data_IF_260223650659
#
_entry.id   IF_260223650659
#
_cell.length_a   1.000
_cell.length_b   1.000
_cell.length_c   1.000
_cell.angle_alpha   90.00
_cell.angle_beta   90.00
_cell.angle_gamma   90.00
#
_symmetry.space_group_name_H-M   'P 1'
#
loop_
_entity.id
_entity.type
_entity.pdbx_description
1 polymer ?
#
# COMPACT_ATOMS: atom_id res chain seq x y z
N UNK A 1 -9.58 -22.52 48.59
CA UNK A 1 -8.57 -22.18 47.25
C UNK A 1 -8.48 -23.36 46.46
N UNK A 2 -9.70 -22.77 45.12
CA UNK A 2 -8.88 -24.04 43.78
C UNK A 2 -7.84 -24.14 43.28
N UNK A 3 -7.20 -25.02 43.08
CA UNK A 3 -5.83 -25.23 42.49
C UNK A 3 -6.23 -24.51 40.74
N UNK A 4 -5.64 -23.28 40.67
CA UNK A 4 -5.62 -22.60 39.92
C UNK A 4 -4.70 -23.19 38.43
N UNK A 5 -5.72 -24.07 37.18
CA UNK A 5 -4.99 -24.58 36.83
C UNK A 5 -3.76 -23.63 36.11
N UNK A 6 -2.69 -24.23 36.02
CA UNK A 6 -1.40 -24.25 35.18
C UNK A 6 -1.00 -24.33 34.19
N UNK A 7 -0.26 -23.53 33.23
CA UNK A 7 -0.11 -24.27 31.40
C UNK A 7 1.79 -23.87 31.74
N UNK A 8 2.47 -24.37 31.26
CA UNK A 8 3.55 -24.43 31.30
C UNK A 8 4.33 -24.14 29.74
N UNK A 9 4.44 -22.28 29.83
CA UNK A 9 4.82 -21.44 28.51
C UNK A 9 6.36 -21.60 28.18
N UNK A 10 6.78 -21.52 27.38
CA UNK A 10 7.90 -21.00 26.67
C UNK A 10 8.12 -19.79 25.92
N UNK A 11 8.88 -18.27 26.72
CA UNK A 11 8.42 -17.63 25.80
C UNK A 11 9.74 -17.14 24.60
N UNK A 12 9.74 -16.85 23.50
CA UNK A 12 10.16 -16.82 22.41
C UNK A 12 10.20 -15.29 21.63
N UNK A 13 11.01 -14.35 20.63
CA UNK A 13 10.94 -13.67 20.28
C UNK A 13 11.72 -13.29 18.76
N UNK A 14 11.71 -12.08 17.92
CA UNK A 14 12.30 -12.04 17.34
C UNK A 14 12.90 -10.51 16.76
N UNK A 15 12.72 -9.82 18.37
CA UNK A 15 12.54 -8.46 18.76
C UNK A 15 13.94 -8.60 19.63
N UNK A 16 15.38 -8.31 19.00
CA UNK A 16 16.69 -8.18 19.55
C UNK A 16 16.56 -7.41 21.01
N UNK A 17 16.05 -6.19 21.04
CA UNK A 17 15.80 -5.56 22.17
C UNK A 17 15.29 -5.92 23.36
N UNK A 18 13.89 -6.76 23.01
CA UNK A 18 12.87 -7.56 24.18
C UNK A 18 13.68 -9.53 24.57
N UNK A 19 14.84 -9.46 23.66
CA UNK A 19 15.02 -10.89 24.24
C UNK A 19 15.48 -11.13 25.84
N UNK A 20 14.69 -12.08 26.78
CA UNK A 20 15.24 -12.29 27.77
C UNK A 20 15.92 -13.60 27.88
N UNK A 21 16.51 -13.38 29.29
CA UNK A 21 17.69 -14.30 29.55
C UNK A 21 16.77 -15.39 29.51
N UNK A 22 17.66 -17.02 29.44
CA UNK A 22 17.67 -18.08 29.24
C UNK A 22 16.82 -18.70 30.63
N UNK A 23 17.24 -18.32 31.69
CA UNK A 23 16.56 -18.58 33.00
C UNK A 23 15.18 -17.77 33.19
N UNK A 24 15.04 -17.06 32.43
CA UNK A 24 13.18 -16.58 32.58
C UNK A 24 12.65 -16.46 31.45
N UNK A 25 12.81 -17.53 30.38
CA UNK A 25 11.82 -17.99 29.17
C UNK A 25 10.91 -18.95 29.41
N UNK A 26 11.38 -19.42 30.63
CA UNK A 26 10.24 -20.40 31.06
C UNK A 26 9.53 -20.48 32.25
N UNK A 27 7.93 -20.21 32.22
CA UNK A 27 6.98 -19.64 33.00
C UNK A 27 6.12 -20.57 32.94
N UNK A 28 5.38 -20.60 34.70
CA UNK A 28 3.91 -21.57 34.71
C UNK A 28 3.14 -20.19 34.56
N UNK A 29 2.10 -20.50 33.95
CA UNK A 29 1.45 -19.32 33.89
C UNK A 29 0.00 -19.77 34.29
N UNK A 30 -1.05 -19.22 34.92
CA UNK A 30 -2.36 -19.25 34.86
C UNK A 30 -3.21 -19.52 33.77
N UNK A 31 -3.85 -20.76 33.56
CA UNK A 31 -4.44 -20.88 32.27
C UNK A 31 -5.46 -20.11 31.65
N UNK A 32 -6.34 -19.96 32.59
CA UNK A 32 -7.26 -18.58 32.46
C UNK A 32 -6.70 -17.18 31.79
N UNK A 33 -5.20 -17.07 31.66
CA UNK A 33 -4.58 -15.83 31.62
C UNK A 33 -4.88 -15.78 29.74
N UNK A 34 -4.91 -14.50 29.60
CA UNK A 34 -5.29 -13.90 28.19
C UNK A 34 -3.94 -12.60 27.66
N UNK A 35 -4.01 -12.52 26.87
CA UNK A 35 -2.86 -11.95 25.85
C UNK A 35 -2.60 -10.41 26.68
N UNK A 36 -3.99 -9.44 27.25
CA UNK A 36 -3.00 -8.51 28.56
C UNK A 36 -2.65 -8.65 29.51
N UNK A 37 -2.62 -9.74 30.15
CA UNK A 37 -2.54 -10.87 31.61
C UNK A 37 -0.77 -10.67 31.18
N UNK A 38 -0.36 -11.43 29.83
CA UNK A 38 1.15 -11.73 29.38
C UNK A 38 1.79 -11.06 29.05
N UNK A 39 1.03 -10.43 28.30
CA UNK A 39 2.10 -8.82 28.36
C UNK A 39 2.32 -7.98 29.67
N UNK A 40 1.23 -7.88 30.67
CA UNK A 40 1.58 -7.41 32.43
C UNK A 40 2.68 -8.35 32.81
N UNK A 41 2.78 -9.14 32.72
CA UNK A 41 3.95 -10.40 33.06
C UNK A 41 5.26 -10.15 32.65
N UNK A 42 4.99 -9.96 30.90
CA UNK A 42 6.51 -9.50 30.30
C UNK A 42 7.00 -8.07 30.56
N UNK A 43 5.63 -7.13 30.76
CA UNK A 43 6.22 -6.05 31.27
C UNK A 43 6.94 -5.33 32.98
N UNK A 44 6.97 -6.79 33.84
CA UNK A 44 7.08 -7.07 35.59
C UNK A 44 8.92 -6.41 35.07
N UNK A 45 8.90 -5.98 35.94
CA UNK A 45 10.64 -5.61 36.30
C UNK A 45 11.39 -6.64 36.69
N UNK A 46 10.33 -8.27 37.31
CA UNK A 46 11.22 -9.10 37.08
C UNK A 46 11.54 -10.15 35.48
N UNK A 47 11.04 -9.58 34.69
CA UNK A 47 11.04 -10.02 33.36
C UNK A 47 12.23 -9.34 32.12
N UNK A 48 11.11 -8.07 31.27
CA UNK A 48 11.71 -7.53 30.45
C UNK A 48 12.47 -5.83 31.05
N UNK A 49 11.95 -5.76 32.10
CA UNK A 49 12.43 -4.40 32.61
C UNK A 49 12.30 -3.00 32.27
N UNK A 50 11.32 -2.62 31.34
CA UNK A 50 11.20 -1.79 29.92
C UNK A 50 10.65 -0.54 30.94
N UNK A 51 12.02 0.51 30.62
CA UNK A 51 11.53 2.13 30.67
C UNK A 51 10.09 2.22 30.93
N UNK A 52 9.38 1.68 29.71
CA UNK A 52 7.55 2.04 29.99
C UNK A 52 7.24 0.56 29.18
N UNK A 53 5.81 0.40 30.08
CA UNK A 53 5.16 -1.02 29.71
C UNK A 53 5.34 -0.67 27.72
N UNK A 54 5.34 -1.77 27.18
CA UNK A 54 5.35 -2.01 26.10
C UNK A 54 4.10 -3.21 25.55
N UNK A 55 2.97 -2.70 24.82
CA UNK A 55 1.90 -3.71 24.52
C UNK A 55 2.44 -5.14 23.76
N UNK A 56 2.08 -6.29 24.09
CA UNK A 56 3.03 -7.12 22.98
C UNK A 56 1.88 -8.40 23.15
N UNK A 57 1.82 -9.12 21.92
CA UNK A 57 0.91 -9.45 20.95
C UNK A 57 1.73 -10.74 21.14
N UNK A 58 0.54 -12.13 21.30
CA UNK A 58 1.71 -13.41 21.29
C UNK A 58 1.48 -14.18 20.18
N UNK A 59 1.85 -14.80 19.55
CA UNK A 59 1.79 -16.01 18.39
C UNK A 59 2.02 -17.33 19.02
N UNK A 60 0.84 -17.91 19.16
CA UNK A 60 1.04 -19.70 19.45
C UNK A 60 1.09 -20.65 18.11
N UNK A 61 2.00 -21.03 17.67
CA UNK A 61 2.08 -21.80 16.76
C UNK A 61 1.81 -21.40 15.13
N UNK A 62 2.29 -20.01 15.15
CA UNK A 62 2.16 -18.98 13.89
C UNK A 62 0.88 -18.29 13.76
N UNK A 63 0.21 -18.68 15.12
CA UNK A 63 -1.72 -17.78 14.85
C UNK A 63 -1.38 -17.07 16.36
N UNK A 64 -2.38 -15.83 15.67
CA UNK A 64 -1.87 -14.52 17.02
C UNK A 64 -3.46 -15.40 18.45
N UNK A 65 -2.54 -15.53 19.33
CA UNK A 65 -3.48 -15.75 20.94
C UNK A 65 -4.29 -14.55 20.87
N UNK A 66 -5.64 -14.55 20.49
CA UNK A 66 -7.35 -13.83 20.63
C UNK A 66 -8.12 -14.42 21.81
N UNK A 67 -7.66 -15.68 22.43
CA UNK A 67 -8.55 -16.55 23.69
C UNK A 67 -7.46 -15.86 25.00
N UNK A 68 -8.05 -17.18 25.69
CA UNK A 68 -7.03 -17.62 27.05
C UNK A 68 -6.23 -18.56 26.64
N UNK A 69 -5.53 -18.97 27.21
CA UNK A 69 -4.72 -20.48 26.60
C UNK A 69 -5.48 -21.56 27.23
N UNK A 70 -6.12 -21.74 27.73
CA UNK A 70 -7.05 -22.52 27.99
C UNK A 70 -8.24 -22.69 26.95
N UNK A 71 -8.97 -21.76 26.18
CA UNK A 71 -9.38 -21.97 25.21
C UNK A 71 -8.82 -21.85 23.53
N UNK A 72 -7.59 -21.47 24.29
CA UNK A 72 -6.78 -22.14 23.05
C UNK A 72 -6.53 -23.80 23.03
N UNK A 73 -5.89 -24.11 23.97
CA UNK A 73 -5.53 -25.43 24.05
C UNK A 73 -6.94 -26.40 23.61
N UNK A 74 -7.83 -26.14 24.16
CA UNK A 74 -9.02 -26.81 23.91
C UNK A 74 -9.40 -26.86 22.14
N UNK A 75 -9.44 -25.67 21.71
CA UNK A 75 -9.72 -25.07 20.41
C UNK A 75 -8.88 -26.39 19.46
N UNK A 76 -7.43 -26.34 20.16
CA UNK A 76 -6.43 -26.85 18.98
C UNK A 76 -6.52 -28.53 19.30
N UNK A 77 -7.00 -29.30 20.80
CA UNK A 77 -7.30 -30.44 20.77
C UNK A 77 -5.64 -31.06 21.56
N UNK A 78 -5.16 -29.92 22.41
CA UNK A 78 -3.91 -29.80 22.83
C UNK A 78 -4.26 -30.35 24.45
N UNK A 79 -3.28 -30.73 25.31
CA UNK A 79 -3.65 -31.02 26.65
C UNK A 79 -2.75 -29.96 27.94
N UNK A 80 -3.43 -29.40 28.65
CA UNK A 80 -3.53 -28.53 29.55
C UNK A 80 -1.88 -28.63 30.17
N UNK A 81 -1.05 -30.05 30.12
CA UNK A 81 -0.13 -30.52 30.55
C UNK A 81 1.23 -29.79 29.69
N UNK A 82 0.69 -29.63 28.20
CA UNK A 82 1.27 -29.32 27.18
C UNK A 82 2.17 -28.43 27.15
N UNK A 83 3.72 -28.18 26.98
CA UNK A 83 4.40 -26.86 27.05
C UNK A 83 3.97 -25.92 25.66
N UNK A 84 3.51 -24.92 25.99
CA UNK A 84 3.23 -23.58 24.95
C UNK A 84 4.24 -23.10 24.41
N UNK A 85 4.63 -22.76 23.46
CA UNK A 85 5.75 -21.83 22.57
C UNK A 85 4.68 -20.63 22.29
N UNK A 86 5.28 -19.31 23.18
CA UNK A 86 4.57 -18.41 22.69
C UNK A 86 5.66 -17.36 22.24
N UNK A 87 5.75 -16.99 21.09
CA UNK A 87 6.37 -16.06 20.05
C UNK A 87 5.53 -14.78 20.62
N UNK A 88 5.96 -14.03 21.53
CA UNK A 88 5.80 -12.22 21.65
C UNK A 88 6.41 -11.63 20.84
N UNK A 89 5.71 -10.45 20.43
CA UNK A 89 5.73 -9.50 19.34
C UNK A 89 5.34 -7.75 19.95
N UNK A 90 5.85 -6.89 19.78
CA UNK A 90 5.59 -5.29 19.52
C UNK A 90 3.78 -5.62 18.97
N UNK A 91 2.74 -5.20 19.49
CA UNK A 91 1.16 -5.10 18.96
C UNK A 91 1.18 -3.76 17.83
N UNK A 92 0.60 -3.97 17.46
CA UNK A 92 0.20 -2.81 16.11
C UNK A 92 -0.91 -1.66 16.85
N UNK A 93 -0.15 -0.60 17.39
CA UNK A 93 -1.27 0.39 17.64
C UNK A 93 -2.70 0.19 16.84
N UNK A 94 -3.63 0.10 17.46
CA UNK A 94 -4.87 0.25 16.52
C UNK A 94 -5.01 1.72 15.58
N UNK A 95 -4.70 1.56 13.99
CA UNK A 95 -5.35 2.88 13.73
C UNK A 95 -6.48 3.24 13.73
N UNK A 96 -6.82 4.12 14.57
CA UNK A 96 -8.09 5.22 14.83
C UNK A 96 -8.20 6.32 13.40
N UNK A 97 -9.48 6.32 13.40
CA UNK A 97 -9.88 7.43 12.74
C UNK A 97 -9.48 8.80 13.25
N UNK A 98 -8.47 9.59 12.42
CA UNK A 98 -8.07 11.11 13.29
C UNK A 98 -8.96 11.94 12.08
N UNK A 99 -9.05 12.32 10.63
CA UNK A 99 -9.36 12.75 9.70
C UNK A 99 -10.23 12.62 8.57
N UNK A 100 -11.14 13.60 7.92
CA UNK A 100 -11.28 13.59 6.01
C UNK A 100 -10.67 14.92 6.04
N UNK A 101 -10.46 14.52 4.14
CA UNK A 101 -10.40 15.31 3.74
C UNK A 101 -11.58 15.05 2.54
N UNK A 102 -12.38 16.54 2.32
CA UNK A 102 -13.61 16.70 1.60
C UNK A 102 -13.10 16.86 0.47
N UNK A 103 -13.69 16.01 -0.52
CA UNK A 103 -13.76 15.91 -2.23
C UNK A 103 -15.16 16.52 -2.91
N UNK A 104 -15.19 16.61 -4.48
CA UNK A 104 -16.72 17.04 -4.94
C UNK A 104 -16.69 16.06 -5.60
N UNK A 105 -15.51 15.01 -5.78
CA UNK A 105 -15.45 13.60 -6.77
C UNK A 105 -14.66 12.51 -5.96
N UNK A 106 -14.74 11.86 -6.13
CA UNK A 106 -14.25 10.15 -5.89
C UNK A 106 -12.98 10.39 -6.44
N UNK A 107 -12.23 10.15 -5.25
CA UNK A 107 -10.93 10.19 -4.81
C UNK A 107 -10.01 8.20 -5.37
N UNK A 108 -9.32 8.30 -6.68
CA UNK A 108 -8.74 7.30 -7.68
C UNK A 108 -7.58 7.04 -6.95
N UNK A 109 -6.61 8.04 -6.46
CA UNK A 109 -5.13 7.51 -6.67
C UNK A 109 -4.83 8.93 -5.12
N UNK A 110 -3.96 8.24 -4.35
CA UNK A 110 -3.56 8.64 -3.10
C UNK A 110 -2.06 8.66 -2.84
N UNK A 111 -1.40 9.39 -2.77
CA UNK A 111 0.54 9.48 -2.23
C UNK A 111 0.85 10.32 -1.48
N UNK A 112 1.67 10.13 -0.38
CA UNK A 112 1.88 10.96 0.91
C UNK A 112 3.82 11.20 0.70
N UNK A 113 3.59 12.53 1.37
CA UNK A 113 4.97 12.83 1.27
C UNK A 113 5.21 13.11 2.85
N UNK A 114 6.20 12.67 3.35
CA UNK A 114 6.47 13.07 4.87
C UNK A 114 8.69 12.86 4.28
N UNK A 115 9.08 12.98 5.97
CA UNK A 115 10.45 12.88 6.36
C UNK A 115 10.90 11.33 5.63
N UNK A 116 9.68 10.38 5.93
CA UNK A 116 10.35 8.99 5.48
C UNK A 116 9.59 8.47 4.53
N UNK A 117 8.87 8.73 3.91
CA UNK A 117 8.32 8.52 2.36
C UNK A 117 9.35 8.58 1.31
N UNK A 118 9.29 7.76 0.40
CA UNK A 118 10.38 7.25 -0.92
C UNK A 118 10.72 8.55 -1.45
N UNK A 119 9.87 9.64 -1.78
CA UNK A 119 10.19 11.23 -2.24
C UNK A 119 10.94 11.95 -1.08
N UNK A 120 10.52 11.57 0.26
CA UNK A 120 10.98 12.74 1.38
C UNK A 120 12.83 12.00 1.75
N UNK A 121 13.10 10.70 1.45
CA UNK A 121 14.27 9.88 1.19
C UNK A 121 15.49 10.41 0.74
N UNK A 122 14.86 10.88 -0.39
CA UNK A 122 15.60 11.42 -1.27
C UNK A 122 16.63 12.83 -1.18
N UNK A 123 16.20 13.94 -0.64
CA UNK A 123 16.16 14.85 -0.23
C UNK A 123 16.55 14.99 1.33
N UNK A 124 17.90 14.43 1.79
CA UNK A 124 18.45 14.17 3.07
C UNK A 124 18.33 15.23 4.00
N UNK A 125 17.10 15.88 4.06
CA UNK A 125 17.52 17.17 5.50
C UNK A 125 15.82 16.76 6.59
N UNK A 126 16.16 17.25 7.08
CA UNK A 126 15.30 17.05 8.62
C UNK A 126 14.10 17.78 8.02
N UNK A 127 13.81 18.52 7.34
CA UNK A 127 12.55 19.55 7.49
C UNK A 127 11.58 19.46 6.23
N UNK A 128 10.98 18.28 5.65
CA UNK A 128 10.38 17.72 4.85
C UNK A 128 8.64 17.67 5.21
N UNK A 129 8.23 18.83 4.56
CA UNK A 129 6.39 19.41 4.77
C UNK A 129 5.81 17.86 4.38
N UNK A 130 4.83 17.72 5.41
CA UNK A 130 4.18 16.45 5.72
C UNK A 130 3.29 17.30 4.35
N UNK A 131 2.57 16.38 3.57
CA UNK A 131 1.55 16.75 2.59
C UNK A 131 1.02 15.12 2.09
N UNK A 132 -0.33 15.33 1.72
CA UNK A 132 -1.13 13.99 0.82
C UNK A 132 -1.34 15.05 -1.02
N UNK A 133 -1.23 14.34 -1.56
CA UNK A 133 -1.62 14.22 -2.87
C UNK A 133 -2.63 13.38 -3.11
N UNK A 134 -3.47 13.67 -4.06
CA UNK A 134 -4.81 13.10 -3.59
C UNK A 134 -4.78 13.17 -5.65
N UNK A 135 -5.13 12.07 -6.61
CA UNK A 135 -5.99 12.23 -7.65
C UNK A 135 -7.59 11.93 -7.68
N UNK A 136 -8.52 12.68 -8.20
CA UNK A 136 -9.77 12.92 -8.19
C UNK A 136 -10.45 12.30 -9.64
N UNK A 137 -11.52 12.13 -9.48
CA UNK A 137 -12.54 11.03 -10.74
C UNK A 137 -12.95 12.88 -11.41
N UNK A 138 -12.77 13.81 -10.86
CA UNK A 138 -12.88 15.12 -11.74
C UNK A 138 -11.78 15.30 -12.64
N UNK A 139 -10.77 14.76 -12.61
CA UNK A 139 -9.40 15.00 -13.43
C UNK A 139 -8.40 15.75 -12.53
N UNK A 140 -8.75 16.72 -11.57
CA UNK A 140 -8.02 17.62 -10.86
C UNK A 140 -7.15 16.58 -9.73
N UNK A 141 -5.60 17.22 -9.61
CA UNK A 141 -4.48 16.49 -8.56
C UNK A 141 -4.56 17.41 -7.95
N UNK A 142 -4.94 16.94 -6.37
CA UNK A 142 -4.56 18.02 -5.16
C UNK A 142 -3.51 17.80 -3.75
N UNK A 143 -2.98 18.89 -3.57
CA UNK A 143 -2.27 18.66 -1.96
C UNK A 143 -2.58 18.99 -1.58
N UNK A 144 -2.84 18.26 -0.27
CA UNK A 144 -3.36 19.12 0.65
C UNK A 144 -1.98 18.93 2.19
N UNK A 145 -2.34 20.30 3.02
CA UNK A 145 -1.62 20.26 4.40
C UNK A 145 -2.24 19.19 5.45
N UNK A 146 -1.68 19.02 6.73
CA UNK A 146 -2.10 18.35 8.02
C UNK A 146 -3.45 18.75 8.57
N UNK A 147 -3.62 20.04 7.88
CA UNK A 147 -4.65 20.76 8.77
C UNK A 147 -5.75 20.55 7.82
N UNK A 148 -5.68 19.65 6.73
CA UNK A 148 -6.93 19.23 5.52
C UNK A 148 -7.43 20.06 4.58
N UNK A 149 -6.22 21.32 4.34
CA UNK A 149 -6.32 22.24 3.12
C UNK A 149 -6.17 22.00 1.90
N UNK A 150 -6.43 22.15 0.98
CA UNK A 150 -5.85 21.87 -0.35
C UNK A 150 -5.62 23.19 -0.92
N UNK A 151 -4.24 23.10 -0.47
CA UNK A 151 -3.12 24.35 -1.03
C UNK A 151 -2.93 24.59 -2.36
N UNK A 152 -2.66 23.68 -3.12
CA UNK A 152 -2.20 23.52 -4.22
C UNK A 152 -3.41 22.18 -5.28
N UNK A 153 -3.81 22.88 -6.24
CA UNK A 153 -5.19 22.31 -7.47
C UNK A 153 -4.02 22.39 -8.84
N UNK A 154 -4.26 21.14 -9.36
CA UNK A 154 -3.96 21.24 -10.79
C UNK A 154 -4.85 22.04 -11.85
N UNK A 155 -4.41 23.11 -12.46
CA UNK A 155 -5.15 23.55 -13.52
C UNK A 155 -5.88 22.00 -14.28
N UNK A 156 -7.16 22.63 -14.81
CA UNK A 156 -8.26 22.04 -15.66
C UNK A 156 -7.54 21.52 -16.91
N UNK A 157 -7.99 20.50 -17.31
CA UNK A 157 -7.28 19.96 -19.04
C UNK A 157 -7.07 21.06 -20.25
N UNK A 158 -7.85 22.18 -19.83
CA UNK A 158 -7.77 23.61 -21.37
C UNK A 158 -6.11 24.17 -21.21
N UNK A 159 -5.46 23.93 -19.74
CA UNK A 159 -4.81 24.97 -19.37
C UNK A 159 -3.57 23.73 -18.84
N UNK A 160 -3.67 22.51 -19.52
CA UNK A 160 -2.15 21.88 -19.34
C UNK A 160 -2.66 21.15 -18.52
N UNK A 161 -3.97 20.75 -17.34
CA UNK A 161 -4.06 19.65 -16.89
C UNK A 161 -4.87 18.09 -17.46
N UNK A 162 -5.03 17.26 -16.99
CA UNK A 162 -5.97 16.11 -17.45
C UNK A 162 -7.34 16.60 -17.51
N UNK A 163 -7.50 15.69 -19.28
CA UNK A 163 -8.71 16.20 -19.84
C UNK A 163 -9.97 15.01 -19.25
N UNK A 164 -9.75 14.27 -18.76
CA UNK A 164 -10.90 12.91 -17.97
C UNK A 164 -10.47 12.80 -16.39
N UNK A 165 -10.51 12.01 -16.05
CA UNK A 165 -10.60 11.38 -14.50
C UNK A 165 -8.76 11.05 -14.54
N UNK A 166 -8.53 11.41 -13.47
CA UNK A 166 -7.17 10.74 -12.80
C UNK A 166 -7.28 9.54 -12.49
N UNK A 167 -6.60 8.75 -12.77
CA UNK A 167 -6.43 7.27 -11.76
C UNK A 167 -5.43 7.00 -10.64
N UNK A 168 -4.23 7.67 -10.79
CA UNK A 168 -2.95 7.28 -10.04
C UNK A 168 -2.22 8.77 -10.02
N UNK A 169 -2.12 9.09 -8.60
CA UNK A 169 -0.55 10.32 -8.58
C UNK A 169 0.21 9.52 -7.23
N UNK A 170 1.82 10.23 -8.11
CA UNK A 170 2.84 9.66 -6.80
C UNK A 170 4.05 10.83 -6.30
N UNK A 171 4.44 11.25 -5.78
CA UNK A 171 5.10 12.31 -5.54
C UNK A 171 6.79 11.35 -6.02
N UNK A 172 7.57 12.57 -7.15
CA UNK A 172 8.64 11.88 -7.36
C UNK A 172 9.74 12.31 -6.47
N UNK A 173 9.86 13.61 -6.01
CA UNK A 173 10.57 14.40 -5.59
C UNK A 173 9.49 15.62 -4.58
N UNK A 174 10.27 15.57 -3.44
CA UNK A 174 9.40 17.18 -2.71
C UNK A 174 8.70 18.11 -3.55
N UNK A 175 9.39 18.45 -4.79
CA UNK A 175 9.07 19.37 -5.91
C UNK A 175 8.49 18.99 -7.32
N UNK A 176 8.37 17.32 -7.64
CA UNK A 176 7.95 16.93 -8.06
C UNK A 176 6.71 16.37 -7.96
N UNK A 177 5.26 15.80 -8.54
CA UNK A 177 4.46 14.75 -9.24
C UNK A 177 4.69 14.00 -10.09
N UNK A 178 4.03 12.93 -10.44
CA UNK A 178 3.55 12.77 -11.62
C UNK A 178 2.21 11.98 -11.51
N UNK A 179 1.46 12.36 -12.39
CA UNK A 179 -0.44 11.49 -12.01
C UNK A 179 -0.48 10.87 -13.99
N UNK A 180 -1.50 10.41 -13.86
CA UNK A 180 -1.97 9.35 -14.75
C UNK A 180 -3.22 9.63 -14.40
N UNK A 181 -4.34 8.89 -16.00
CA UNK A 181 -5.59 8.71 -16.09
C UNK A 181 -6.08 8.30 -17.20
N UNK A 182 -7.25 8.64 -17.57
CA UNK A 182 -7.90 7.91 -18.88
C UNK A 182 -7.80 8.51 -19.85
N UNK A 183 -7.38 9.59 -19.85
CA UNK A 183 -6.28 10.98 -20.99
C UNK A 183 -5.34 9.83 -21.69
N UNK A 184 -4.83 9.17 -21.16
CA UNK A 184 -3.71 8.09 -21.94
C UNK A 184 -2.05 9.13 -21.76
N UNK A 185 -2.45 10.34 -21.31
CA UNK A 185 -0.74 11.10 -20.70
C UNK A 185 -0.39 10.58 -19.45
N UNK A 186 0.59 10.73 -19.27
CA UNK A 186 1.33 11.11 -17.75
C UNK A 186 1.44 12.26 -17.78
N UNK A 187 1.38 13.06 -17.00
CA UNK A 187 1.48 14.71 -16.47
C UNK A 187 2.75 14.59 -15.69
N UNK A 188 3.69 15.37 -15.72
CA UNK A 188 4.83 15.50 -14.79
C UNK A 188 4.63 16.80 -14.43
N UNK A 189 4.63 17.45 -13.11
CA UNK A 189 4.16 18.46 -12.26
C UNK A 189 5.06 18.82 -11.17
N UNK A 190 5.56 20.34 -11.90
CA UNK A 190 6.49 20.71 -11.09
C UNK A 190 5.82 21.92 -9.81
N UNK A 191 5.55 21.26 -8.40
CA UNK A 191 4.96 21.73 -7.47
C UNK A 191 5.91 23.10 -6.43
N UNK A 192 5.44 24.11 -6.48
CA UNK A 192 5.79 25.05 -5.44
C UNK A 192 4.97 25.57 -4.42
N UNK A 193 5.62 25.91 -3.55
CA UNK A 193 5.19 26.23 -2.01
C UNK A 193 5.48 27.48 -1.55
N UNK A 194 4.47 28.32 -1.04
CA UNK A 194 4.83 29.59 -0.15
C UNK A 194 5.39 29.34 0.61
N UNK A 195 6.44 29.45 2.07
CA UNK A 195 6.84 29.41 2.74
C UNK A 195 6.53 29.63 4.11
N UNK A 196 4.90 29.93 4.12
CA UNK A 196 4.00 29.71 5.58
C UNK A 196 3.21 28.52 5.03
N UNK A 197 3.45 28.04 3.94
CA UNK A 197 3.37 26.27 3.87
C UNK A 197 1.53 26.10 3.53
N UNK A 198 0.68 27.43 3.38
CA UNK A 198 -0.64 27.49 3.06
C UNK A 198 -1.11 27.44 1.64
N UNK A 199 -0.23 27.98 1.07
CA UNK A 199 -0.39 28.21 -0.56
C UNK A 199 0.64 27.41 -1.56
N UNK A 200 -0.18 26.64 -2.65
CA UNK A 200 1.12 26.01 -3.48
C UNK A 200 0.81 26.04 -4.95
N UNK A 201 1.26 26.03 -6.16
CA UNK A 201 1.06 25.37 -7.08
C UNK A 201 1.45 24.43 -8.09
N UNK A 202 0.34 23.88 -8.61
CA UNK A 202 0.81 22.61 -9.60
C UNK A 202 0.98 23.24 -11.13
N UNK A 203 2.12 23.56 -11.77
CA UNK A 203 2.33 23.68 -12.71
C UNK A 203 3.01 22.52 -13.85
N UNK A 204 2.38 22.10 -15.08
CA UNK A 204 2.67 21.05 -16.21
C UNK A 204 3.72 21.09 -16.34
N UNK A 205 4.80 20.06 -16.54
CA UNK A 205 6.47 20.52 -16.50
C UNK A 205 6.16 19.78 -18.41
N UNK A 206 5.75 18.73 -18.34
CA UNK A 206 5.71 17.64 -19.41
C UNK A 206 4.61 16.86 -19.72
N UNK A 207 4.06 16.37 -20.79
CA UNK A 207 3.14 15.81 -21.00
C UNK A 207 3.69 14.61 -21.69
N UNK A 208 3.75 13.18 -21.57
CA UNK A 208 4.46 12.00 -21.99
C UNK A 208 3.21 11.08 -22.36
N UNK A 209 3.51 10.87 -24.04
CA UNK A 209 2.32 10.01 -24.65
C UNK A 209 2.99 9.03 -25.27
N UNK A 210 2.05 8.15 -25.80
CA UNK A 210 2.72 6.96 -25.63
C UNK A 210 1.30 5.74 -26.06
N UNK A 211 0.92 5.26 -24.68
CA UNK A 211 -0.22 4.30 -24.51
C UNK A 211 -1.34 4.40 -25.87
N UNK A 212 -2.30 3.59 -26.12
CA UNK A 212 -3.08 3.85 -26.98
C UNK A 212 -4.50 3.46 -26.05
N UNK A 213 -4.19 3.57 -24.76
CA UNK A 213 -5.39 3.44 -23.97
C UNK A 213 -5.57 3.63 -22.20
N UNK A 214 -6.03 3.56 -21.48
CA UNK A 214 -5.81 4.55 -19.82
C UNK A 214 -4.97 3.84 -19.27
N UNK A 215 -4.49 4.55 -18.33
CA UNK A 215 -3.32 4.17 -17.96
C UNK A 215 -4.03 4.14 -16.46
N UNK A 216 -3.60 2.87 -15.85
CA UNK A 216 -3.89 2.61 -14.55
C UNK A 216 -3.27 2.95 -13.28
N UNK A 217 -2.33 2.79 -13.75
CA UNK A 217 -1.46 2.91 -12.44
C UNK A 217 -0.11 3.53 -12.78
N UNK A 218 0.50 4.10 -11.37
CA UNK A 218 2.15 4.65 -12.15
C UNK A 218 2.81 4.19 -10.48
N UNK A 219 4.41 4.03 -10.87
CA UNK A 219 4.89 3.97 -9.72
C UNK A 219 6.16 4.40 -10.16
N UNK A 220 7.38 5.19 -9.15
CA UNK A 220 7.85 6.00 -9.58
C UNK A 220 9.93 5.29 -8.43
N UNK A 221 10.67 5.31 -9.39
CA UNK A 221 11.96 5.83 -8.96
C UNK A 221 12.78 6.64 -9.05
N UNK A 222 12.41 8.20 -8.06
CA UNK A 222 12.93 8.88 -7.62
C UNK A 222 14.55 9.21 -7.78
N UNK A 223 15.10 8.17 -7.26
CA UNK A 223 17.01 8.42 -7.56
C UNK A 223 16.73 8.21 -8.89
N UNK A 224 16.70 7.38 -10.19
CA UNK A 224 17.23 7.13 -11.17
C UNK A 224 15.74 8.35 -12.01
N UNK A 225 15.11 9.17 -11.49
CA UNK A 225 14.22 10.09 -11.75
C UNK A 225 12.94 9.12 -13.17
N UNK A 226 13.16 7.78 -12.74
CA UNK A 226 12.20 6.91 -13.92
C UNK A 226 10.49 6.98 -13.40
N UNK A 227 10.03 6.56 -14.48
CA UNK A 227 8.51 6.28 -14.04
C UNK A 227 8.19 5.09 -14.79
N UNK A 228 7.52 4.22 -14.21
CA UNK A 228 6.48 3.07 -14.64
C UNK A 228 5.24 3.09 -15.34
N UNK A 229 4.54 2.94 -15.58
CA UNK A 229 3.04 2.31 -15.88
C UNK A 229 2.47 1.55 -16.26
N UNK A 230 1.20 1.41 -15.76
CA UNK A 230 0.42 -0.01 -16.48
C UNK A 230 -0.90 0.47 -17.03
N UNK A 231 -1.30 0.14 -18.40
CA UNK A 231 -2.09 0.47 -19.12
C UNK A 231 -3.18 -0.63 -19.46
N UNK A 232 -4.34 -0.54 -20.07
CA UNK A 232 -5.24 -0.80 -20.34
C UNK A 232 -4.83 -1.82 -21.81
N UNK A 233 -3.92 -1.16 -22.32
CA UNK A 233 -3.51 -1.64 -23.86
C UNK A 233 -2.57 -2.65 -23.72
N UNK A 234 -1.98 -3.39 -22.80
CA UNK A 234 -1.36 -4.54 -22.47
C UNK A 234 0.03 -4.28 -22.22
N UNK A 235 0.33 -2.97 -22.15
CA UNK A 235 1.90 -1.91 -22.49
C UNK A 235 2.40 -2.25 -21.01
N UNK A 236 3.28 -2.12 -20.71
CA UNK A 236 4.30 -1.60 -19.53
C UNK A 236 5.21 -0.10 -19.96
N UNK A 237 5.03 0.75 -19.76
CA UNK A 237 5.48 1.97 -20.14
C UNK A 237 6.66 2.63 -19.17
N UNK A 238 7.46 2.56 -19.66
CA UNK A 238 8.90 3.32 -19.17
C UNK A 238 9.30 4.51 -19.27
N UNK A 239 9.64 5.55 -18.35
CA UNK A 239 9.48 6.99 -18.69
C UNK A 239 10.97 7.06 -17.87
N UNK A 240 10.64 8.88 -18.36
CA UNK A 240 11.81 9.48 -17.09
C UNK A 240 10.99 11.03 -16.85
N UNK A 241 10.94 11.97 -16.05
CA UNK A 241 10.61 12.89 -15.70
C UNK A 241 11.68 14.03 -15.69
N UNK A 242 12.43 13.64 -16.80
CA UNK A 242 13.65 14.76 -16.97
C UNK A 242 13.55 15.11 -18.30
N UNK A 243 13.25 16.41 -18.67
CA UNK A 243 13.28 16.44 -20.15
C UNK A 243 14.43 16.96 -20.49
N UNK A 244 15.63 16.25 -20.52
CA UNK A 244 16.96 16.51 -21.45
C UNK A 244 16.80 14.72 -21.72
N UNK A 245 16.42 13.60 -20.74
CA UNK A 245 16.42 12.78 -21.17
C UNK A 245 15.16 11.85 -21.85
N UNK A 246 14.09 12.80 -21.86
CA UNK A 246 12.86 12.14 -22.35
C UNK A 246 12.82 12.49 -24.22
N UNK A 247 12.70 11.31 -25.02
CA UNK A 247 12.48 11.17 -25.91
C UNK A 247 11.61 12.58 -26.66
N UNK A 248 11.13 12.37 -28.38
CA UNK A 248 10.40 13.53 -28.38
C UNK A 248 9.15 12.00 -28.82
N UNK A 249 7.63 12.71 -28.35
CA UNK A 249 6.36 12.18 -28.65
C UNK A 249 6.44 11.28 -29.96
N UNK A 250 6.08 10.13 -29.94
CA UNK A 250 5.27 10.04 -31.31
C UNK A 250 4.12 11.14 -32.32
N UNK A 251 4.27 11.63 -33.07
CA UNK A 251 2.88 12.41 -33.93
C UNK A 251 1.74 11.36 -33.98
N UNK A 252 1.89 9.78 -34.28
CA UNK A 252 0.23 9.31 -33.88
C UNK A 252 -0.13 9.06 -32.72
N UNK A 253 0.62 8.80 -31.58
CA UNK A 253 0.37 8.98 -29.86
C UNK A 253 -0.45 10.20 -30.04
N UNK A 254 -0.29 11.51 -29.88
CA UNK A 254 -0.56 12.54 -30.23
C UNK A 254 -2.11 12.74 -30.16
N UNK A 255 -3.07 13.64 -29.88
CA UNK A 255 -4.02 14.09 -30.13
C UNK A 255 -4.51 14.46 -31.71
N UNK A 256 -4.81 13.90 -32.55
CA UNK A 256 -4.78 14.72 -34.07
C UNK A 256 -5.91 15.88 -34.20
N UNK A 257 -5.06 16.79 -34.70
CA UNK A 257 -5.67 18.27 -35.20
C UNK A 257 -6.70 18.20 -36.20
N UNK A 258 -7.55 17.05 -36.67
CA UNK A 258 -8.39 16.78 -37.61
C UNK A 258 -9.77 17.65 -36.79
N UNK A 259 -9.86 17.41 -35.66
CA UNK A 259 -11.17 19.04 -34.86
C UNK A 259 -10.21 19.80 -35.17
N UNK A 260 -10.75 20.92 -35.96
CA UNK A 260 -10.44 22.70 -36.05
C UNK A 260 -10.96 22.87 -34.91
N UNK A 261 -11.58 22.50 -33.34
CA UNK A 261 -11.77 22.94 -32.24
C UNK A 261 -11.00 22.56 -31.95
N UNK A 262 -10.28 21.29 -31.47
CA UNK A 262 -9.12 21.16 -30.78
C UNK A 262 -8.18 21.44 -30.87
N UNK A 263 -7.37 21.80 -32.26
CA UNK A 263 -6.12 22.26 -32.88
C UNK A 263 -5.77 23.28 -32.29
N UNK A 264 -6.94 24.37 -31.97
CA UNK A 264 -6.88 25.84 -30.80
C UNK A 264 -6.60 25.40 -29.31
N UNK A 265 -7.28 24.34 -28.73
CA UNK A 265 -7.09 24.10 -27.61
C UNK A 265 -5.66 22.96 -27.03
N UNK A 266 -4.69 22.64 -27.66
CA UNK A 266 -3.62 22.29 -27.72
C UNK A 266 -2.79 23.31 -27.55
N UNK A 267 -2.40 24.03 -28.44
CA UNK A 267 -1.87 25.69 -28.42
C UNK A 267 -2.26 26.29 -27.20
N UNK A 268 -3.00 25.81 -26.81
CA UNK A 268 -3.30 27.09 -24.89
C UNK A 268 -2.07 26.66 -24.03
N UNK A 269 -1.24 25.52 -23.96
CA UNK A 269 -0.42 25.15 -22.49
C UNK A 269 0.67 24.93 -23.61
N UNK A 270 1.77 25.17 -23.24
CA UNK A 270 3.39 25.89 -23.84
C UNK A 270 4.41 24.36 -23.14
N UNK A 271 3.10 23.31 -22.61
CA UNK A 271 4.09 21.96 -22.00
C UNK A 271 4.71 21.56 -22.79
N UNK A 272 5.95 21.05 -22.92
CA UNK A 272 6.69 20.01 -23.31
C UNK A 272 6.05 18.85 -23.47
N UNK A 273 5.70 18.21 -25.09
CA UNK A 273 4.98 16.97 -25.51
C UNK A 273 6.19 15.79 -25.39
N UNK A 274 6.75 15.03 -24.76
CA UNK A 274 7.40 13.65 -24.98
C UNK A 274 6.94 12.40 -24.86
N UNK A 275 8.03 11.81 -25.33
CA UNK A 275 7.47 9.90 -25.38
C UNK A 275 7.98 9.27 -24.50
N UNK A 276 7.70 7.63 -24.35
CA UNK A 276 8.38 7.38 -23.19
C UNK A 276 9.56 6.25 -24.03
N UNK A 277 10.73 6.40 -22.92
CA UNK A 277 11.78 5.08 -22.97
C UNK A 277 11.60 3.86 -24.06
N UNK A 278 10.59 3.09 -23.64
CA UNK A 278 10.34 2.25 -23.91
C UNK A 278 8.77 2.02 -23.34
N UNK A 279 8.32 0.95 -24.48
CA UNK A 279 6.28 0.63 -24.31
C UNK A 279 6.69 -0.63 -24.69
N UNK A 280 6.21 -1.92 -23.49
CA UNK A 280 6.99 -3.10 -23.22
C UNK A 280 5.60 -4.08 -23.22
N UNK A 281 5.28 -4.38 -24.45
CA UNK A 281 4.22 -5.23 -24.94
C UNK A 281 4.37 -6.80 -23.96
N UNK A 282 3.85 -7.10 -22.25
CA UNK A 282 4.21 -8.13 -21.90
C UNK A 282 2.56 -8.49 -21.90
N UNK A 283 1.41 -8.22 -21.80
CA UNK A 283 0.27 -8.60 -20.87
C UNK A 283 -0.92 -8.77 -22.65
N UNK A 284 -1.72 -9.78 -22.53
CA UNK A 284 -2.82 -9.66 -23.51
C UNK A 284 -3.79 -9.22 -22.86
N UNK A 285 -3.85 -8.94 -21.85
CA UNK A 285 -5.27 -7.85 -21.08
C UNK A 285 -4.53 -6.88 -19.87
N UNK A 286 -5.83 -6.21 -19.96
CA UNK A 286 -5.22 -4.79 -19.27
C UNK A 286 -4.48 -5.05 -18.00
N UNK A 287 -3.04 -4.74 -18.00
CA UNK A 287 -1.63 -3.79 -17.16
C UNK A 287 -2.78 -3.08 -15.86
N UNK A 288 -2.63 -4.05 -14.75
CA UNK A 288 -3.18 -3.23 -13.62
C UNK A 288 -2.18 -2.57 -12.47
N UNK A 289 -1.29 -3.32 -12.52
CA UNK A 289 0.06 -2.43 -11.62
C UNK A 289 1.43 -2.62 -12.44
N UNK A 290 2.42 -1.95 -12.20
CA UNK A 290 3.46 -1.87 -12.81
C UNK A 290 4.69 -1.00 -11.54
N UNK A 291 5.67 -1.99 -10.85
CA UNK A 291 6.28 -1.69 -9.74
C UNK A 291 7.67 -1.67 -10.13
N UNK A 292 8.46 -1.06 -9.35
CA UNK A 292 9.96 -1.08 -9.56
C UNK A 292 10.26 -2.23 -7.88
N UNK A 293 11.51 -2.95 -8.63
CA UNK A 293 12.11 -4.20 -7.65
C UNK A 293 12.67 -2.80 -6.41
N UNK A 294 12.18 -2.76 -5.35
CA UNK A 294 12.64 -2.00 -4.45
C UNK A 294 13.89 -1.84 -4.47
N UNK A 295 14.63 -2.96 -4.23
CA UNK A 295 16.50 -3.18 -4.37
C UNK A 295 17.38 -2.68 -5.67
N UNK A 296 16.17 -3.07 -6.86
CA UNK A 296 17.12 -2.95 -8.31
C UNK A 296 16.66 -2.33 -9.16
N UNK A 297 17.07 -1.21 -9.47
CA UNK A 297 16.25 -0.05 -10.14
C UNK A 297 15.84 -0.54 -11.84
N UNK A 298 16.68 -1.50 -12.14
CA UNK A 298 16.80 -2.31 -13.44
C UNK A 298 15.47 -3.94 -13.25
N UNK A 299 14.98 -3.49 -12.55
CA UNK A 299 13.89 -4.89 -12.63
C UNK A 299 12.26 -4.41 -12.93
N UNK A 300 11.93 -4.54 -12.99
CA UNK A 300 10.18 -4.31 -12.56
C UNK A 300 9.65 -5.40 -12.59
N UNK A 301 8.06 -5.40 -11.95
CA UNK A 301 7.31 -5.75 -11.61
C UNK A 301 5.99 -5.82 -12.16
N UNK A 302 5.31 -5.95 -13.12
CA UNK A 302 3.80 -6.32 -13.20
C UNK A 302 3.14 -6.79 -13.19
N UNK A 303 1.40 -6.69 -13.07
CA UNK A 303 0.42 -7.31 -12.68
C UNK A 303 -0.60 -7.16 -13.83
N UNK A 304 -1.42 -8.21 -14.12
CA UNK A 304 -2.41 -8.12 -15.01
C UNK A 304 -3.80 -8.99 -14.64
N UNK A 305 -4.87 -8.32 -15.81
CA UNK A 305 -5.67 -9.07 -15.75
C UNK A 305 -5.81 -10.52 -16.19
N UNK A 306 -4.75 -10.81 -17.14
CA UNK A 306 -4.08 -12.14 -17.59
C UNK A 306 -4.26 -13.33 -16.48
N UNK A 307 -4.09 -13.00 -15.34
CA UNK A 307 -3.88 -13.60 -14.27
C UNK A 307 -2.40 -14.00 -14.18
N UNK A 308 -1.24 -12.95 -14.60
CA UNK A 308 0.21 -13.40 -14.18
C UNK A 308 0.59 -12.00 -13.72
N UNK A 309 1.66 -12.36 -12.76
CA UNK A 309 2.91 -11.39 -12.55
C UNK A 309 3.99 -11.78 -13.20
N UNK A 310 4.62 -10.87 -13.88
CA UNK A 310 5.60 -10.89 -14.73
C UNK A 310 6.64 -10.21 -14.59
N UNK A 311 7.99 -10.35 -13.89
CA UNK A 311 9.22 -9.87 -13.75
C UNK A 311 9.74 -9.25 -15.34
N UNK A 312 10.08 -8.35 -15.45
CA UNK A 312 10.56 -7.38 -16.51
C UNK A 312 12.00 -7.12 -16.27
N UNK A 313 12.70 -7.44 -16.98
CA UNK A 313 14.80 -6.58 -17.12
C UNK A 313 14.02 -5.37 -18.25
N UNK A 314 14.25 -4.20 -16.97
CA UNK A 314 13.96 -2.49 -17.70
C UNK A 314 15.08 -2.46 -18.83
N UNK A 315 16.74 -3.08 -18.54
CA UNK A 315 17.38 -3.12 -19.29
C UNK A 315 17.21 -3.57 -21.13
N UNK A 316 17.18 -4.84 -20.95
CA UNK A 316 16.45 -5.43 -22.13
C UNK A 316 15.54 -5.28 -23.04
N UNK A 317 14.28 -4.95 -21.94
CA UNK A 317 12.68 -4.73 -22.01
C UNK A 317 12.01 -5.91 -22.80
N UNK A 318 12.42 -7.18 -21.68
CA UNK A 318 12.19 -8.50 -22.05
C UNK A 318 11.55 -9.24 -20.73
N UNK A 319 10.31 -9.53 -20.97
CA UNK A 319 9.97 -10.31 -19.68
C UNK A 319 11.11 -11.52 -19.35
N UNK A 320 11.53 -11.64 -18.17
CA UNK A 320 12.19 -12.80 -17.45
C UNK A 320 12.20 -13.84 -16.89
N UNK A 321 10.55 -13.53 -16.45
CA UNK A 321 9.65 -14.54 -15.13
C UNK A 321 8.03 -14.34 -15.56
N UNK A 322 7.67 -15.36 -15.44
CA UNK A 322 6.10 -15.25 -15.40
C UNK A 322 5.64 -16.21 -14.21
N UNK A 323 4.85 -15.65 -13.46
CA UNK A 323 3.81 -16.56 -12.62
C UNK A 323 1.92 -16.05 -12.76
N UNK A 324 1.69 -17.86 -13.15
CA UNK A 324 0.36 -17.47 -13.51
C UNK A 324 -0.50 -17.76 -12.05
N UNK A 325 -1.22 -16.67 -11.87
CA UNK A 325 -2.43 -17.46 -10.64
C UNK A 325 -3.77 -17.37 -11.18
N UNK A 326 -5.06 -18.21 -10.04
CA UNK A 326 -5.82 -18.76 -10.36
C UNK A 326 -6.68 -17.54 -10.91
N UNK A 327 -6.93 -16.26 -10.49
CA UNK A 327 -7.95 -15.36 -10.62
C UNK A 327 -7.10 -14.29 -11.46
N UNK A 328 -8.41 -12.85 -12.03
CA UNK A 328 -7.71 -11.90 -12.61
C UNK A 328 -6.83 -11.16 -11.36
N UNK A 329 -5.71 -10.28 -11.66
CA UNK A 329 -5.00 -9.43 -10.64
C UNK A 329 -5.56 -7.88 -11.01
N UNK A 330 -5.78 -7.36 -9.67
CA UNK A 330 -6.25 -5.81 -10.23
C UNK A 330 -5.13 -4.75 -8.93
N UNK A 331 -4.32 -5.30 -8.44
CA UNK A 331 -2.92 -4.70 -7.93
C UNK A 331 -2.22 -5.05 -7.49
N UNK A 332 -0.71 -4.68 -7.36
CA UNK A 332 0.42 -5.03 -6.73
C UNK A 332 1.04 -4.31 -6.23
N UNK A 333 2.12 -4.58 -5.17
CA UNK A 333 3.05 -4.42 -4.12
C UNK A 333 4.17 -4.81 -3.98
N UNK A 334 5.36 -4.91 -3.90
CA UNK A 334 6.55 -5.09 -3.45
C UNK A 334 6.74 -5.20 -2.27
N UNK A 335 7.23 -5.88 -1.77
CA UNK A 335 7.57 -6.13 -0.04
C UNK A 335 9.23 -6.06 0.54
N UNK A 336 9.71 -5.02 0.71
CA UNK A 336 10.79 -5.14 0.64
C UNK A 336 12.36 -5.78 1.29
N UNK A 337 11.57 -6.11 2.17
CA UNK A 337 12.44 -7.66 3.02
C UNK A 337 12.67 -8.15 2.82
N UNK A 338 11.15 -8.90 2.37
CA UNK A 338 11.06 -10.45 1.89
C UNK A 338 11.45 -10.84 0.67
N UNK A 339 11.32 -9.77 -0.46
CA UNK A 339 11.77 -10.28 -1.94
C UNK A 339 10.34 -10.53 -2.30
N UNK A 340 9.07 -10.62 -2.02
CA UNK A 340 8.14 -10.78 -1.81
C UNK A 340 7.33 -9.96 -3.02
N UNK A 341 6.19 -10.65 -3.60
CA UNK A 341 5.30 -9.59 -4.38
C UNK A 341 3.68 -9.67 -3.69
N UNK A 342 2.85 -8.98 -3.30
CA UNK A 342 2.00 -9.03 -2.72
C UNK A 342 1.07 -8.75 -4.27
N UNK A 343 0.27 -9.28 -4.18
CA UNK A 343 -0.66 -9.27 -5.63
C UNK A 343 -2.31 -9.46 -5.10
N UNK A 344 -2.89 -8.34 -5.64
CA UNK A 344 -5.21 -8.42 -5.04
C UNK A 344 -5.64 -8.65 -6.14
N UNK A 345 -6.34 -9.62 -5.43
CA UNK A 345 -7.07 -10.53 -7.06
C UNK A 345 -8.39 -9.66 -6.66
N UNK A 346 -9.61 -10.31 -7.94
CA UNK A 346 -10.81 -9.78 -7.84
C UNK A 346 -11.44 -10.97 -7.40
N UNK A 347 -11.17 -12.11 -6.76
CA UNK A 347 -11.74 -12.94 -6.32
C UNK A 347 -11.32 -12.99 -4.19
N UNK A 348 -11.29 -11.40 -4.11
CA UNK A 348 -11.25 -11.19 -2.69
C UNK A 348 -10.44 -11.64 -1.74
N UNK A 349 -9.14 -11.78 -2.23
CA UNK A 349 -7.71 -12.70 -1.85
C UNK A 349 -6.51 -11.74 -1.97
N UNK A 350 -5.35 -11.56 -0.96
CA UNK A 350 -4.41 -11.27 -1.82
C UNK A 350 -3.12 -12.60 -1.56
N UNK A 351 -2.53 -13.01 -2.52
CA UNK A 351 -1.94 -13.92 -2.86
C UNK A 351 -0.64 -13.47 -2.90
N UNK A 352 0.84 -13.70 -1.98
CA UNK A 352 2.39 -13.69 -1.58
C UNK A 352 2.49 -14.61 -3.00
N UNK A 353 3.66 -13.74 -3.48
CA UNK A 353 3.83 -14.76 -4.69
C UNK A 353 6.23 -14.40 -4.56
N UNK A 354 6.60 -15.44 -4.34
CA UNK A 354 8.05 -15.27 -4.75
C UNK A 354 8.08 -14.94 -6.46
N UNK A 355 8.77 -14.21 -6.80
CA UNK A 355 9.05 -14.01 -8.22
C UNK A 355 10.35 -14.62 -8.84
N UNK A 356 10.91 -15.40 -7.80
CA UNK A 356 12.32 -16.28 -8.11
C UNK A 356 12.02 -18.03 -8.20
N UNK A 357 10.57 -17.96 -7.64
CA UNK A 357 10.43 -19.22 -8.27
C UNK A 357 9.80 -19.31 -9.15
N UNK A 358 9.27 -21.18 -9.42
CA UNK A 358 8.93 -21.48 -10.64
C UNK A 358 7.24 -21.30 -9.99
N UNK A 359 6.75 -21.56 -11.59
CA UNK A 359 4.98 -21.25 -11.70
C UNK A 359 4.65 -22.43 -11.21
N UNK A 360 4.93 -23.93 -10.75
CA UNK A 360 4.48 -24.93 -10.30
C UNK A 360 4.04 -24.32 -8.34
N UNK A 361 4.83 -23.92 -7.63
CA UNK A 361 4.72 -23.30 -6.57
C UNK A 361 4.38 -22.16 -6.48
N UNK A 362 2.66 -21.66 -6.98
CA UNK A 362 1.92 -20.76 -7.38
C UNK A 362 1.87 -19.51 -6.54
N UNK A 363 2.05 -20.12 -4.83
CA UNK A 363 1.99 -18.89 -3.62
C UNK A 363 2.13 -19.52 -2.38
N UNK A 364 3.46 -18.39 -2.23
CA UNK A 364 3.73 -18.38 -1.31
C UNK A 364 2.65 -18.69 0.46
N UNK A 365 1.93 -17.42 0.25
CA UNK A 365 0.71 -17.31 0.84
C UNK A 365 -0.16 -16.91 0.72
N UNK A 366 -1.59 -16.71 1.14
CA UNK A 366 -2.55 -16.14 0.74
C UNK A 366 -3.43 -15.26 1.56
N UNK A 367 -3.54 -14.03 1.69
CA UNK A 367 -4.50 -13.65 2.52
C UNK A 367 -5.89 -13.21 2.51
N UNK A 368 -6.82 -13.55 3.60
CA UNK A 368 -8.07 -13.95 3.17
C UNK A 368 -8.78 -13.03 3.86
N UNK A 369 -9.64 -12.58 4.00
CA UNK A 369 -10.53 -11.85 4.77
C UNK A 369 -11.63 -10.97 4.28
N UNK A 370 -10.99 -10.04 2.98
CA UNK A 370 -11.89 -9.24 2.36
C UNK A 370 -13.08 -9.83 1.57
N UNK A 371 -14.22 -8.95 1.58
CA UNK A 371 -15.59 -9.43 0.88
C UNK A 371 -15.53 -8.54 -0.40
N UNK A 372 -15.06 -8.26 -0.99
CA UNK A 372 -14.95 -7.69 -2.56
C UNK A 372 -13.63 -7.89 -3.12
N UNK A 373 -13.55 -7.01 -4.40
CA UNK A 373 -12.05 -7.04 -4.85
C UNK A 373 -10.91 -6.03 -4.54
N UNK A 374 -9.51 -6.85 -4.04
CA UNK A 374 -8.37 -5.78 -3.89
C UNK A 374 -7.90 -5.44 -5.05
N UNK A 375 -7.74 -3.83 -4.95
CA UNK A 375 -7.83 -2.64 -5.45
C UNK A 375 -6.70 -1.86 -5.46
N UNK A 376 -5.93 -2.25 -4.23
CA UNK A 376 -4.69 -1.26 -3.68
C UNK A 376 -4.20 -1.79 -2.53
N UNK A 377 -2.95 -1.52 -2.10
CA UNK A 377 -2.20 -2.21 -1.81
C UNK A 377 -0.82 -1.24 -1.55
N UNK A 378 -0.83 -1.21 0.12
CA UNK A 378 0.61 -0.36 0.59
C UNK A 378 1.23 -1.14 1.44
N UNK A 379 2.38 -1.56 1.75
CA UNK A 379 3.81 -2.17 2.76
C UNK A 379 3.57 -1.11 3.88
N UNK A 380 3.62 -2.04 4.73
CA UNK A 380 4.21 -1.34 6.32
C UNK A 380 5.40 -0.22 5.62
N UNK A 381 5.76 1.06 6.89
CA UNK A 381 7.23 1.81 6.72
C UNK A 381 8.02 1.11 7.56
N UNK A 382 7.67 0.80 8.79
CA UNK A 382 7.67 0.42 10.04
C UNK A 382 8.77 -0.82 9.80
N UNK A 383 8.05 -2.17 9.11
CA UNK A 383 8.59 -3.26 9.50
C UNK A 383 7.95 -3.93 7.82
N UNK A 384 9.06 -5.13 7.85
CA UNK A 384 8.94 -5.63 6.36
C UNK A 384 7.77 -6.64 6.65
N UNK A 385 6.87 -7.09 7.34
CA UNK A 385 5.66 -8.25 7.51
C UNK A 385 4.49 -8.02 7.91
N UNK A 386 4.58 -6.66 7.47
CA UNK A 386 3.14 -5.62 7.68
C UNK A 386 2.82 -4.71 6.20
N UNK A 387 1.51 -5.54 5.46
CA UNK A 387 0.87 -4.12 4.85
C UNK A 387 -0.55 -4.21 5.12
N UNK A 388 -0.82 -3.03 3.92
CA UNK A 388 -2.39 -2.56 4.07
C UNK A 388 -2.86 -3.00 2.65
N UNK A 389 -4.10 -3.65 2.66
CA UNK A 389 -5.05 -3.51 1.59
C UNK A 389 -6.34 -2.89 1.45
N UNK A 390 -6.38 -1.81 0.34
CA UNK A 390 -7.61 -1.19 -0.24
C UNK A 390 -8.46 -1.70 -1.01
N UNK A 391 -10.06 -2.47 -0.66
CA UNK A 391 -10.96 -3.45 -1.10
C UNK A 391 -12.33 -2.23 -1.75
N UNK A 392 -12.86 -2.62 -2.50
CA UNK A 392 -14.21 -2.59 -2.93
C UNK A 392 -15.30 -3.07 -2.10
N UNK A 393 -14.91 -3.86 -0.49
CA UNK A 393 -15.75 -3.65 0.51
C UNK A 393 -16.05 -2.96 1.04
N UNK A 394 -15.19 -1.75 1.00
CA UNK A 394 -15.18 -0.55 2.08
C UNK A 394 -14.81 -0.37 2.97
N UNK A 395 -13.81 -1.40 3.12
CA UNK A 395 -12.52 -1.58 4.48
C UNK A 395 -11.02 -1.46 4.00
N UNK A 396 -10.68 -0.81 4.56
CA UNK A 396 -8.79 -1.11 4.68
C UNK A 396 -8.68 -2.53 5.23
N UNK A 397 -7.57 -3.28 5.20
CA UNK A 397 -7.44 -4.37 6.10
C UNK A 397 -5.70 -4.41 6.63
N UNK A 398 -5.27 -4.49 7.54
CA UNK A 398 -4.26 -4.05 7.79
C UNK A 398 -3.61 -5.83 8.62
N UNK A 399 -2.38 -6.44 7.94
CA UNK A 399 -2.40 -7.96 7.04
C UNK A 399 -1.00 -8.27 8.38
N UNK A 400 -0.52 -8.90 8.65
CA UNK A 400 0.82 -9.24 9.74
C UNK A 400 1.17 -10.53 9.09
N UNK A 401 2.06 -10.68 8.21
CA UNK A 401 2.20 -12.03 7.43
C UNK A 401 3.04 -12.82 8.32
N UNK A 402 3.73 -12.71 9.30
CA UNK A 402 3.93 -13.81 10.52
C UNK A 402 2.41 -14.39 11.34
N UNK A 403 1.81 -13.95 11.26
CA UNK A 403 0.35 -14.66 11.43
C UNK A 403 -0.06 -15.65 10.34
N UNK A 404 0.21 -17.23 10.08
CA UNK A 404 -0.21 -17.98 9.45
C UNK A 404 -0.71 -19.16 10.35
N UNK A 405 -2.30 -19.70 9.40
CA UNK A 405 -2.85 -21.00 9.45
C UNK A 405 -2.66 -21.79 8.74
N UNK A 406 -3.24 -22.91 8.75
CA UNK A 406 -3.15 -23.92 7.54
C UNK A 406 -4.65 -23.54 7.15
N UNK A 407 -4.39 -23.84 5.68
CA UNK A 407 -5.86 -22.97 4.73
C UNK A 407 -6.33 -24.65 4.80
N UNK A 408 -7.99 -23.77 4.68
CA UNK A 408 -9.04 -25.05 4.86
C UNK A 408 -8.90 -25.48 3.33
N UNK A 409 -9.80 -26.88 3.68
CA UNK A 409 -9.39 -27.79 2.08
C UNK A 409 -10.60 -26.60 1.04
N UNK A 410 -11.95 -25.95 1.38
CA UNK A 410 -12.27 -24.46 0.94
C UNK A 410 -11.60 -23.99 -0.01
N UNK A 411 -10.32 -23.72 0.95
CA UNK A 411 -9.30 -22.16 0.63
C UNK A 411 -8.36 -22.84 -0.44
N UNK A 412 -8.43 -24.05 -0.70
CA UNK A 412 -7.32 -24.83 -1.80
C UNK A 412 -5.97 -25.35 -0.52
N UNK A 413 -6.08 -25.43 0.34
CA UNK A 413 -4.72 -25.72 1.41
C UNK A 413 -3.68 -24.60 1.64
N UNK A 414 -2.42 -24.75 2.07
CA UNK A 414 -1.22 -23.93 1.59
C UNK A 414 -1.49 -23.12 2.86
N UNK A 415 -0.77 -21.69 3.01
CA UNK A 415 -0.57 -20.74 3.86
C UNK A 415 -1.75 -20.20 4.03
N UNK A 416 -2.22 -19.45 4.85
CA UNK A 416 -3.54 -18.30 4.80
C UNK A 416 -3.25 -17.79 6.13
N UNK A 417 -3.57 -16.23 5.68
CA UNK A 417 -3.36 -15.32 6.58
C UNK A 417 -4.59 -14.23 7.20
N UNK A 418 -4.69 -14.25 8.33
CA UNK A 418 -6.00 -13.13 8.68
C UNK A 418 -5.60 -11.74 8.96
N UNK A 419 -6.43 -10.93 8.68
CA UNK A 419 -6.60 -9.14 8.96
C UNK A 419 -6.11 -9.51 10.55
N UNK A 420 -5.32 -8.73 10.59
CA UNK A 420 -5.24 -8.50 12.04
C UNK A 420 -5.78 -6.68 12.58
N UNK A 421 -6.52 -6.00 11.78
CA UNK A 421 -7.11 -4.75 12.02
C UNK A 421 -7.69 -4.87 10.54
N UNK A 422 -9.43 -3.98 10.67
CA UNK A 422 -10.10 -4.24 9.69
C UNK A 422 -10.29 -2.64 10.14
N UNK A 423 -9.83 -1.61 9.22
CA UNK A 423 -10.21 0.05 9.03
C UNK A 423 -11.77 0.26 8.19
N UNK A 424 -12.52 0.63 8.95
CA UNK A 424 -14.11 0.94 8.11
C UNK A 424 -14.16 2.26 7.77
N UNK A 425 -15.03 2.78 6.95
CA UNK A 425 -15.25 4.15 6.22
C UNK A 425 -16.11 4.87 7.33
N UNK A 426 -15.29 5.68 7.97
CA UNK A 426 -15.69 6.28 9.23
C UNK A 426 -17.28 7.04 9.26
N UNK A 427 -17.62 7.78 7.95
CA UNK A 427 -19.07 8.00 7.94
C UNK A 427 -20.48 6.84 8.24
N UNK A 428 -19.83 5.84 8.24
CA UNK A 428 -20.58 4.22 7.73
C UNK A 428 -20.31 4.18 9.62
N UNK A 429 -19.53 4.36 10.09
CA UNK A 429 -20.14 3.79 11.86
C UNK A 429 -21.01 3.73 12.31
N UNK A 430 -21.58 2.77 12.53
CA UNK A 430 -22.79 2.34 13.47
C UNK A 430 -24.10 2.30 12.34
N UNK A 431 -23.78 2.28 11.07
CA UNK A 431 -24.40 2.12 9.81
C UNK A 431 -24.38 0.82 9.36
N UNK A 432 -25.24 -0.02 8.68
CA UNK A 432 -25.91 -0.92 7.96
C UNK A 432 -24.28 -1.41 6.79
N UNK A 433 -23.68 -2.19 6.49
CA UNK A 433 -22.46 -1.70 5.74
C UNK A 433 -23.28 -1.94 4.10
N UNK A 434 -22.78 -1.41 3.25
CA UNK A 434 -23.50 -1.01 1.78
C UNK A 434 -23.34 -2.76 1.15
N UNK A 435 -24.40 -2.87 0.42
CA UNK A 435 -24.13 -4.19 -0.46
C UNK A 435 -23.28 -4.23 -1.66
N UNK A 436 -22.44 -4.75 -1.37
CA UNK A 436 -20.83 -4.87 -2.39
C UNK A 436 -20.05 -3.16 -2.55
N UNK A 437 -20.21 -2.40 -1.31
CA UNK A 437 -19.62 -1.36 -1.12
C UNK A 437 -19.92 0.02 -1.65
N UNK A 438 -21.23 -0.46 -2.34
CA UNK A 438 -21.90 0.70 -3.13
C UNK A 438 -21.81 2.19 -2.42
N UNK A 439 -21.23 3.12 -3.32
CA UNK A 439 -21.34 4.61 -2.46
C UNK A 439 -19.90 4.69 -1.24
N UNK A 440 -19.24 3.52 -1.06
CA UNK A 440 -17.76 3.27 -0.31
C UNK A 440 -16.85 2.75 -0.84
N UNK A 441 -16.65 2.38 -1.59
CA UNK A 441 -15.57 1.52 -2.19
C UNK A 441 -14.52 2.17 -1.96
N UNK A 442 -13.34 1.49 -1.47
CA UNK A 442 -12.13 1.72 -1.73
C UNK A 442 -10.94 1.84 -2.85
N UNK A 443 -10.77 2.81 -3.37
CA UNK A 443 -9.61 2.98 -4.44
C UNK A 443 -8.58 2.89 -4.50
N UNK A 444 -7.70 3.64 -3.42
CA UNK A 444 -6.67 3.80 -3.06
C UNK A 444 -6.05 3.86 -1.61
N UNK A 445 -4.77 3.25 -1.21
CA UNK A 445 -4.68 3.08 0.13
C UNK A 445 -3.33 3.56 0.25
N UNK A 446 -2.15 4.40 1.43
CA UNK A 446 -1.27 4.24 1.56
C UNK A 446 -0.81 4.67 2.91
N UNK A 447 0.30 3.67 3.56
CA UNK A 447 0.64 3.82 4.30
C UNK A 447 2.10 4.97 4.85
N UNK A 448 2.19 5.57 5.62
CA UNK A 448 3.49 6.60 5.63
C UNK A 448 3.74 6.46 7.44
N UNK A 449 4.70 6.29 8.27
CA UNK A 449 4.96 6.38 9.31
C UNK A 449 4.50 7.90 10.22
N UNK A 450 4.66 9.08 9.17
CA UNK A 450 4.00 10.40 10.24
C UNK A 450 2.75 10.01 9.93
N UNK A 451 1.82 10.09 8.77
CA UNK A 451 0.81 9.92 8.16
C UNK A 451 -0.88 9.12 8.99
N UNK A 452 0.04 7.63 9.27
CA UNK A 452 -0.33 6.47 9.42
C UNK A 452 -0.84 5.78 8.37
N UNK A 453 -2.31 5.19 8.06
CA UNK A 453 -2.98 5.13 7.07
C UNK A 453 -4.06 6.02 6.12
N UNK A 454 -3.65 5.99 5.21
CA UNK A 454 -4.38 7.13 4.65
C UNK A 454 -5.13 6.62 3.23
N UNK A 455 -6.47 6.47 3.03
CA UNK A 455 -7.46 5.84 2.67
C UNK A 455 -8.71 6.96 1.39
N UNK A 456 -8.70 6.48 0.37
CA UNK A 456 -9.60 7.21 -0.35
C UNK A 456 -10.35 6.69 -1.36
N UNK A 457 -11.58 6.99 -2.18
CA UNK A 457 -12.63 6.09 -2.35
C UNK A 457 -13.57 6.69 -2.93
N UNK A 458 -15.01 6.05 -3.61
CA UNK A 458 -16.17 6.62 -3.93
C UNK A 458 -17.01 7.26 -2.77
N UNK A 459 -16.52 7.41 -1.29
CA UNK A 459 -17.68 8.20 -0.75
C UNK A 459 -16.75 9.94 -0.53
N UNK A 460 -15.74 10.22 -1.75
CA UNK A 460 -15.19 11.61 -1.83
C UNK A 460 -14.24 12.08 -0.58
N UNK A 461 -14.05 11.18 0.07
CA UNK A 461 -12.56 11.47 1.46
C UNK A 461 -11.95 10.83 0.95
N UNK A 462 -11.01 11.61 1.57
CA UNK A 462 -9.50 11.08 1.96
C UNK A 462 -9.43 10.73 3.12
N UNK A 463 -9.72 10.23 3.82
CA UNK A 463 -9.75 9.03 5.55
C UNK A 463 -8.38 8.93 5.80
N UNK A 464 -7.97 9.69 6.89
CA UNK A 464 -6.44 9.82 7.89
C UNK A 464 -7.01 8.55 9.21
N UNK A 465 -6.33 7.54 9.26
CA UNK A 465 -6.37 6.61 10.24
C UNK A 465 -4.78 6.45 10.74
N UNK A 466 -4.61 6.62 12.09
CA UNK A 466 -3.16 6.87 12.63
C UNK A 466 -3.52 6.11 13.75
N UNK A 467 -2.45 5.43 14.49
CA UNK A 467 -2.64 5.24 16.13
C UNK A 467 -1.92 6.25 16.68
N UNK A 468 -2.64 6.43 17.83
CA UNK A 468 -2.65 7.54 18.89
C UNK A 468 -1.09 6.86 19.15
N UNK A 469 -0.15 8.27 18.96
CA UNK A 469 0.63 8.03 20.08
C UNK A 469 0.39 7.97 21.12
N UNK A 470 0.47 7.24 22.11
CA UNK A 470 0.32 7.16 23.79
C UNK A 470 1.49 7.70 24.15
N UNK A 471 2.64 7.71 23.19
CA UNK A 471 3.85 8.52 23.49
C UNK A 471 4.08 9.81 22.58
N UNK A 472 3.46 10.66 22.61
CA UNK A 472 3.72 12.13 21.90
C UNK A 472 4.97 12.54 22.56
N UNK A 473 5.88 13.25 22.03
CA UNK A 473 6.99 13.91 22.21
C UNK A 473 6.79 14.53 23.52
N UNK A 474 7.06 14.16 24.81
CA UNK A 474 7.04 14.63 25.70
C UNK A 474 7.98 15.78 25.71
N UNK A 475 7.58 16.54 26.06
CA UNK A 475 8.16 18.11 26.30
C UNK A 475 8.84 18.81 25.01
#
# INVERSE_FOLDING_TARGET
MGDVAQVKVVFTTTEQDLVLPDSKQQLLVPADIKRYGLSRILNSESMLDTSSPIPLDFLANGTFLRTSIEEYLATNGLSSESTLTLQYVRSLLPPVYEASFEHDDWVGGIDLLSATSRAGLLVGGSNIPERVASASYDGLVRVWNPSGDAIAVSPAGRAGGHTQRANAVKWISQKQLASVGLDRKVIVWDYSESEDGFSGALKSSMELWGHEKEINSLDINGATKRILTASSDGKVGLWTSSKRTAPQADPESLPSAHSTKRAKLASAANTAQRGPLALIPVHDEPVTAAIFHPNDATVAYSASKDHTVRTIDLTTQREVSRLTTMHPLLCATALPGSSLVAAGSSARHITLLDPRESATTTSAMTLRGHVNMVVSLAPSPENDHSLVSGSHDSTCRVWDLRSVRMGTSEEGGGSVSEPVYTIGREWLKGKKLPVAGDGAKVLSVAWDQSWGIVSGGEDKKVQINRGRDLFGPGS
#
